data_IF_147392581751
#
_entry.id   IF_147392581751
#
_cell.length_a   1.000
_cell.length_b   1.000
_cell.length_c   1.000
_cell.angle_alpha   90.00
_cell.angle_beta   90.00
_cell.angle_gamma   90.00
#
_symmetry.space_group_name_H-M   'P 1'
#
loop_
_entity.id
_entity.type
_entity.pdbx_description
1 polymer ?
#
# COMPACT_ATOMS: atom_id res chain seq x y z
N UNK A 1 8.55 -19.75 -6.38
CA UNK A 1 8.15 -19.18 -4.54
C UNK A 1 9.79 -18.99 -3.95
N UNK A 2 9.44 -17.25 -4.11
CA UNK A 2 10.61 -16.64 -3.28
C UNK A 2 10.06 -16.73 -1.62
N UNK A 3 11.04 -17.33 -0.59
CA UNK A 3 10.68 -17.30 0.61
C UNK A 3 10.30 -16.36 1.43
N UNK A 4 8.89 -16.36 1.56
CA UNK A 4 7.84 -15.48 2.42
C UNK A 4 6.93 -15.67 3.54
N UNK A 5 7.87 -16.69 4.53
CA UNK A 5 7.40 -17.17 5.69
C UNK A 5 8.70 -17.59 6.66
N UNK A 6 8.96 -17.32 7.62
CA UNK A 6 9.91 -17.31 9.01
C UNK A 6 9.29 -18.11 9.89
N UNK A 7 8.92 -19.03 9.58
CA UNK A 7 8.15 -19.91 10.46
C UNK A 7 9.53 -20.99 11.06
N UNK A 8 10.17 -21.58 11.22
CA UNK A 8 10.68 -22.78 12.11
C UNK A 8 9.74 -23.14 13.35
N UNK A 9 9.81 -23.97 13.59
CA UNK A 9 9.40 -24.68 14.75
C UNK A 9 10.44 -24.92 15.44
N UNK A 10 11.26 -23.98 16.37
CA UNK A 10 11.86 -24.32 17.33
C UNK A 10 11.62 -25.88 18.39
N UNK A 11 12.01 -26.57 18.06
CA UNK A 11 12.19 -27.95 18.69
C UNK A 11 11.73 -29.20 17.94
N UNK A 12 11.23 -29.61 16.63
CA UNK A 12 11.43 -30.94 15.88
C UNK A 12 11.03 -30.17 14.49
N UNK A 13 12.15 -30.65 13.41
CA UNK A 13 11.59 -30.49 11.85
C UNK A 13 11.64 -28.73 11.68
N UNK A 14 12.15 -28.58 10.68
CA UNK A 14 12.31 -26.95 9.73
C UNK A 14 10.80 -26.85 9.23
N UNK A 15 9.87 -26.76 9.85
CA UNK A 15 8.23 -26.82 9.05
C UNK A 15 8.72 -25.06 8.89
N UNK A 16 8.74 -24.85 7.84
CA UNK A 16 8.49 -23.42 7.37
C UNK A 16 7.31 -22.69 6.60
N UNK A 17 6.40 -22.36 7.40
CA UNK A 17 5.20 -21.68 7.07
C UNK A 17 5.13 -20.91 6.49
N UNK A 18 5.00 -20.59 4.78
CA UNK A 18 4.60 -19.44 3.48
C UNK A 18 3.28 -19.00 3.68
N UNK A 19 2.83 -17.90 4.93
CA UNK A 19 1.93 -17.47 5.82
C UNK A 19 1.37 -16.02 5.82
N UNK A 20 2.53 -15.38 4.91
CA UNK A 20 2.76 -13.95 4.81
C UNK A 20 1.04 -13.26 3.82
N UNK A 21 0.38 -14.16 2.81
CA UNK A 21 -0.26 -13.68 2.21
C UNK A 21 -0.38 -12.95 0.95
N UNK A 22 1.04 -12.72 1.01
CA UNK A 22 1.51 -11.58 -0.10
C UNK A 22 1.90 -12.02 -1.16
N UNK A 23 1.27 -11.47 -3.02
CA UNK A 23 1.66 -12.13 -3.70
C UNK A 23 1.91 -10.85 -5.00
N UNK A 24 3.30 -11.18 -5.47
CA UNK A 24 3.37 -9.88 -6.46
C UNK A 24 3.24 -10.42 -8.07
N UNK A 25 2.79 -10.13 -8.56
CA UNK A 25 2.32 -10.21 -10.26
C UNK A 25 3.40 -8.52 -10.81
N UNK A 26 3.74 -9.32 -12.22
CA UNK A 26 4.68 -8.15 -12.88
C UNK A 26 4.51 -8.89 -14.31
N UNK A 27 4.68 -7.38 -15.32
CA UNK A 27 4.52 -8.10 -16.56
C UNK A 27 5.99 -7.80 -17.32
N UNK A 28 6.78 -7.05 -16.32
CA UNK A 28 8.45 -6.97 -16.50
C UNK A 28 9.14 -8.00 -14.98
N UNK A 29 10.18 -8.10 -16.02
CA UNK A 29 11.12 -9.18 -14.95
C UNK A 29 11.55 -8.80 -13.86
N UNK A 30 11.76 -8.96 -13.26
CA UNK A 30 12.00 -9.30 -11.42
C UNK A 30 13.18 -9.33 -11.43
N UNK A 31 14.02 -8.57 -11.16
CA UNK A 31 15.56 -8.43 -10.91
C UNK A 31 16.33 -9.16 -9.66
N UNK A 32 15.69 -8.49 -8.17
CA UNK A 32 16.16 -8.94 -6.75
C UNK A 32 14.48 -8.64 -6.26
N UNK A 33 14.84 -9.67 -5.31
CA UNK A 33 13.32 -9.99 -4.17
C UNK A 33 13.79 -9.82 -2.80
N UNK A 34 13.11 -9.32 -1.95
CA UNK A 34 13.28 -9.53 -0.33
C UNK A 34 12.00 -9.36 0.30
N UNK A 35 12.17 -10.32 1.10
CA UNK A 35 10.72 -10.27 2.28
C UNK A 35 11.59 -10.31 3.62
N UNK A 36 10.79 -9.43 4.80
CA UNK A 36 10.98 -8.96 5.96
C UNK A 36 9.70 -9.18 6.69
N UNK A 37 10.04 -10.16 7.76
CA UNK A 37 8.66 -10.48 8.54
C UNK A 37 8.99 -9.26 9.94
N UNK A 38 7.74 -8.57 10.07
CA UNK A 38 7.66 -7.74 11.47
C UNK A 38 7.71 -8.41 12.60
N UNK A 39 8.68 -8.00 13.88
CA UNK A 39 8.90 -8.16 14.90
C UNK A 39 7.94 -8.40 15.80
N UNK A 40 6.51 -8.48 15.94
CA UNK A 40 5.65 -8.13 16.62
C UNK A 40 4.54 -9.35 16.65
N UNK A 41 4.73 -10.38 16.84
CA UNK A 41 3.18 -11.28 16.66
C UNK A 41 2.47 -11.24 17.95
N UNK A 42 1.65 -10.21 18.43
CA UNK A 42 0.58 -10.92 19.46
C UNK A 42 -0.95 -10.90 19.12
N UNK A 43 -1.53 -12.05 19.94
CA UNK A 43 -2.64 -12.43 19.11
C UNK A 43 -3.11 -12.92 18.01
N UNK A 44 -3.95 -11.97 17.50
CA UNK A 44 -4.33 -12.63 16.19
C UNK A 44 -3.62 -12.86 14.92
N UNK A 45 -2.91 -12.09 14.95
CA UNK A 45 -1.52 -12.01 13.70
C UNK A 45 -0.36 -12.97 13.69
N UNK A 46 -0.96 -13.60 15.26
CA UNK A 46 -0.23 -14.81 15.10
C UNK A 46 0.14 -16.41 14.18
N UNK A 47 -1.00 -16.22 13.33
CA UNK A 47 -1.90 -16.97 12.38
C UNK A 47 -1.41 -16.55 10.86
N UNK A 48 -0.54 -15.18 10.48
CA UNK A 48 -0.42 -14.95 9.29
C UNK A 48 0.60 -13.97 9.90
N UNK A 49 1.82 -14.17 8.94
CA UNK A 49 2.89 -13.01 9.08
C UNK A 49 2.66 -11.96 8.18
N UNK A 50 2.62 -10.96 9.58
CA UNK A 50 2.71 -9.61 8.79
C UNK A 50 4.06 -8.97 8.34
N UNK A 51 4.53 -8.63 7.53
CA UNK A 51 5.34 -8.48 6.68
C UNK A 51 5.44 -7.48 5.86
N UNK A 52 6.97 -7.27 4.99
CA UNK A 52 7.18 -6.06 3.64
C UNK A 52 7.63 -6.81 2.17
N UNK A 53 7.15 -6.99 1.51
CA UNK A 53 8.34 -7.76 0.05
C UNK A 53 8.25 -6.92 -0.69
N UNK A 54 9.86 -6.46 -0.75
CA UNK A 54 10.41 -5.53 -1.73
C UNK A 54 11.30 -6.27 -3.00
N UNK A 55 10.82 -5.29 -4.23
CA UNK A 55 10.90 -5.78 -5.14
C UNK A 55 11.49 -5.26 -6.27
N UNK A 56 12.83 -5.54 -6.97
CA UNK A 56 13.16 -4.26 -8.41
C UNK A 56 13.35 -5.13 -9.74
N UNK A 57 12.13 -4.60 -10.16
CA UNK A 57 11.86 -5.10 -11.51
C UNK A 57 12.84 -4.07 -12.39
N UNK A 58 13.18 -4.83 -13.77
CA UNK A 58 14.18 -4.21 -15.31
C UNK A 58 12.88 -3.95 -15.89
N UNK A 59 12.04 -2.47 -16.15
CA UNK A 59 11.49 -1.46 -17.32
C UNK A 59 11.94 -0.97 -18.53
N UNK A 60 13.18 -1.60 -18.79
CA UNK A 60 13.61 -1.03 -20.50
C UNK A 60 15.57 -0.68 -20.35
N UNK A 61 15.67 -0.45 -21.18
CA UNK A 61 16.91 0.27 -21.40
C UNK A 61 17.06 1.51 -22.10
N UNK A 62 18.28 2.08 -22.16
CA UNK A 62 18.41 3.80 -22.84
C UNK A 62 18.92 3.17 -24.05
N UNK A 63 18.78 4.21 -24.83
CA UNK A 63 19.73 3.89 -26.38
C UNK A 63 21.44 3.85 -25.92
N UNK A 64 21.86 4.31 -24.59
CA UNK A 64 23.21 4.10 -24.39
C UNK A 64 23.50 2.70 -23.51
N UNK A 65 22.71 1.98 -23.77
CA UNK A 65 22.26 0.50 -22.94
C UNK A 65 22.43 0.53 -21.89
N UNK A 66 22.53 1.58 -21.12
CA UNK A 66 21.72 1.91 -19.73
C UNK A 66 20.74 1.08 -19.53
N UNK A 67 20.44 0.05 -17.98
CA UNK A 67 19.50 -0.46 -17.57
C UNK A 67 18.44 0.55 -16.83
N UNK A 68 17.01 0.41 -17.40
CA UNK A 68 15.95 0.78 -16.62
C UNK A 68 14.91 0.62 -15.75
N UNK A 69 14.84 0.58 -14.33
CA UNK A 69 14.95 -0.29 -13.36
C UNK A 69 14.30 0.87 -12.54
N UNK A 70 13.18 -0.10 -11.77
CA UNK A 70 11.66 0.59 -10.69
C UNK A 70 11.67 -0.43 -9.76
N UNK A 71 11.55 0.65 -8.35
CA UNK A 71 11.70 -0.47 -7.13
C UNK A 71 10.19 -0.32 -6.61
N UNK A 72 10.08 -1.71 -6.12
CA UNK A 72 8.35 -1.73 -5.54
C UNK A 72 7.85 -2.22 -4.13
N UNK A 73 7.54 -1.78 -2.83
CA UNK A 73 7.53 -2.62 -1.93
C UNK A 73 5.97 -2.61 -1.70
N UNK A 74 5.56 -4.00 -1.55
CA UNK A 74 4.23 -4.21 -0.56
C UNK A 74 4.10 -4.81 0.72
N UNK A 75 3.35 -4.32 1.52
CA UNK A 75 3.15 -4.18 2.88
C UNK A 75 1.96 -5.04 3.38
N UNK A 76 1.91 -5.56 4.68
CA UNK A 76 0.64 -5.71 4.93
C UNK A 76 0.94 -5.59 6.48
N UNK A 77 0.11 -4.54 7.06
CA UNK A 77 0.71 -3.83 8.95
C UNK A 77 -0.41 -4.42 9.90
N UNK A 78 0.18 -4.37 10.61
CA UNK A 78 -0.37 -4.99 12.37
C UNK A 78 -2.11 -4.39 12.20
N UNK A 79 -2.85 -5.32 11.81
CA UNK A 79 -4.33 -5.16 12.24
C UNK A 79 -5.23 -4.59 13.50
N UNK A 80 -5.22 -4.74 14.31
CA UNK A 80 -5.42 -4.26 15.49
C UNK A 80 -6.03 -2.68 15.55
N UNK A 81 -6.74 -2.13 15.77
CA UNK A 81 -7.00 -0.88 15.95
C UNK A 81 -6.40 0.41 16.62
N UNK A 82 -6.44 -0.46 17.90
CA UNK A 82 -6.14 0.09 19.11
C UNK A 82 -4.18 -0.14 19.50
N UNK A 83 -3.43 -0.46 18.45
CA UNK A 83 -2.24 -0.72 18.52
C UNK A 83 -1.27 -0.08 17.69
N UNK A 84 -2.08 1.47 17.71
CA UNK A 84 -0.82 2.75 16.46
C UNK A 84 0.52 2.46 16.93
N UNK A 85 0.68 2.54 18.04
CA UNK A 85 2.34 2.29 18.29
C UNK A 85 2.90 0.90 17.28
N UNK A 86 2.38 -0.30 17.32
CA UNK A 86 3.02 -1.41 17.17
C UNK A 86 3.20 -1.08 15.23
N UNK A 87 1.91 0.02 14.86
CA UNK A 87 2.16 0.25 13.40
C UNK A 87 3.01 1.36 13.23
N UNK A 88 2.85 2.26 14.31
CA UNK A 88 4.74 3.50 13.91
C UNK A 88 5.61 2.37 13.72
N UNK A 89 5.99 1.44 14.68
CA UNK A 89 7.53 0.65 14.65
C UNK A 89 7.33 -0.01 13.55
N UNK A 90 6.41 -0.29 13.00
CA UNK A 90 6.54 -1.91 11.58
C UNK A 90 6.83 -0.25 10.09
N UNK A 91 6.28 0.81 10.46
CA UNK A 91 6.84 2.13 9.37
C UNK A 91 8.03 2.36 9.44
N UNK A 92 8.57 2.31 10.56
CA UNK A 92 9.87 2.90 11.03
C UNK A 92 10.59 1.44 10.41
N UNK A 93 10.03 0.43 10.90
CA UNK A 93 11.67 -0.76 9.94
C UNK A 93 10.95 -1.03 8.32
N UNK A 94 10.04 -0.28 8.03
CA UNK A 94 9.65 -0.31 6.44
C UNK A 94 10.51 0.49 6.03
N UNK A 95 10.82 1.82 6.50
CA UNK A 95 11.62 3.06 5.54
C UNK A 95 12.94 2.52 5.92
N UNK A 96 13.50 1.64 6.82
CA UNK A 96 15.00 0.97 6.71
C UNK A 96 15.21 -0.03 6.14
N UNK A 97 13.80 -1.03 5.91
CA UNK A 97 14.45 -1.72 4.66
C UNK A 97 14.16 -1.48 3.42
N UNK A 98 13.17 -0.15 3.16
CA UNK A 98 13.99 0.31 2.04
C UNK A 98 14.80 0.94 1.30
N UNK A 99 15.12 1.40 2.44
CA UNK A 99 16.77 2.23 1.67
C UNK A 99 18.06 1.07 2.04
N UNK A 100 17.45 0.25 2.80
CA UNK A 100 18.70 -1.82 2.82
C UNK A 100 18.25 -2.07 1.78
N UNK A 101 17.28 -2.34 1.27
CA UNK A 101 17.01 -2.96 -0.11
C UNK A 101 17.22 -2.42 -1.39
N UNK A 102 17.37 -0.97 -1.75
CA UNK A 102 17.85 -0.27 -2.42
C UNK A 102 19.42 0.09 -2.86
N UNK A 103 20.35 0.16 -1.05
CA UNK A 103 21.54 -0.15 -1.28
C UNK A 103 21.88 -1.39 -1.75
N UNK A 104 21.36 -2.38 -1.09
CA UNK A 104 21.67 -3.95 -1.58
C UNK A 104 21.96 -4.48 -2.99
N UNK A 105 20.83 -3.71 -3.71
CA UNK A 105 20.89 -3.59 -5.31
C UNK A 105 21.10 -2.93 -6.00
N UNK A 106 21.76 -1.81 -5.52
CA UNK A 106 22.03 -0.63 -6.27
C UNK A 106 23.69 -0.52 -6.68
N UNK A 107 24.11 -2.34 -6.61
CA UNK A 107 25.32 -2.51 -6.67
C UNK A 107 26.27 -1.90 -8.15
N UNK A 108 27.09 -0.89 -8.20
CA UNK A 108 28.03 -0.10 -9.23
C UNK A 108 28.76 -1.36 -9.71
N UNK A 109 28.45 -2.37 -9.93
CA UNK A 109 30.03 -3.68 -10.54
C UNK A 109 30.27 -2.80 -11.73
N UNK A 110 31.37 -3.33 -12.31
CA UNK A 110 32.06 -2.65 -13.80
C UNK A 110 31.41 -4.25 -14.61
N UNK A 111 31.20 -5.14 -13.93
CA UNK A 111 30.56 -6.18 -14.43
C UNK A 111 28.55 -5.76 -15.30
N UNK A 112 28.36 -5.17 -14.75
CA UNK A 112 26.95 -4.27 -14.85
C UNK A 112 26.69 -3.12 -15.17
N UNK A 113 25.81 -3.01 -16.42
CA UNK A 113 25.23 -1.44 -17.07
C UNK A 113 24.69 -0.76 -15.56
N UNK A 114 24.93 0.73 -16.16
CA UNK A 114 24.78 1.69 -15.29
C UNK A 114 23.14 1.67 -15.19
N UNK A 115 22.14 1.78 -14.13
CA UNK A 115 21.01 1.94 -14.04
C UNK A 115 20.58 3.00 -13.42
N UNK A 116 18.77 3.53 -13.81
CA UNK A 116 18.43 4.52 -13.65
C UNK A 116 17.36 4.30 -13.63
N UNK A 117 17.24 4.80 -12.63
CA UNK A 117 15.46 4.35 -11.76
C UNK A 117 14.42 5.15 -12.12
N UNK A 118 13.15 4.54 -12.41
CA UNK A 118 12.23 5.09 -13.07
C UNK A 118 10.98 6.05 -11.77
N UNK A 119 10.64 4.89 -10.85
CA UNK A 119 10.01 4.87 -10.04
C UNK A 119 10.59 4.04 -8.52
N UNK A 120 9.69 4.72 -7.95
CA UNK A 120 9.91 4.02 -6.05
C UNK A 120 8.87 4.11 -5.98
N UNK A 121 8.17 2.88 -5.46
CA UNK A 121 6.44 2.74 -5.10
C UNK A 121 6.54 1.88 -3.74
N UNK A 122 5.50 2.52 -3.14
CA UNK A 122 5.15 1.88 -1.74
C UNK A 122 3.75 1.51 -2.00
N UNK A 123 3.16 -0.07 -1.45
CA UNK A 123 1.81 -0.28 -1.27
C UNK A 123 1.36 -1.04 -0.28
N UNK A 124 -0.38 -1.25 -0.62
CA UNK A 124 -0.70 -2.32 0.52
C UNK A 124 -1.68 -1.83 1.34
N UNK A 125 -1.81 -2.84 2.29
CA UNK A 125 -2.82 -2.78 3.36
C UNK A 125 -1.96 -2.20 5.23
N UNK A 126 -2.48 -1.03 4.98
CA UNK A 126 -1.65 -0.24 6.70
C UNK A 126 -2.96 -0.24 7.63
N UNK A 127 -3.48 -0.80 7.02
CA UNK A 127 -4.60 -1.29 8.40
C UNK A 127 -4.72 0.10 9.61
N UNK A 128 -4.23 1.55 8.76
CA UNK A 128 -4.67 2.89 9.48
C UNK A 128 -5.27 3.29 8.74
N UNK A 129 -6.33 5.02 8.87
CA UNK A 129 -7.02 5.47 7.78
C UNK A 129 -6.44 6.95 8.03
N UNK A 130 -6.32 7.47 7.03
CA UNK A 130 -6.28 9.17 7.17
C UNK A 130 -7.19 10.09 7.45
N UNK A 131 -8.06 9.49 8.30
CA UNK A 131 -9.26 10.89 8.61
C UNK A 131 -9.87 10.29 10.16
N UNK A 132 -9.18 9.34 10.77
CA UNK A 132 -9.36 9.21 12.38
C UNK A 132 -8.80 10.22 13.41
N UNK A 133 -9.23 10.03 14.90
CA UNK A 133 -8.35 10.56 15.33
C UNK A 133 -7.18 9.67 15.98
N UNK A 134 -7.54 8.20 16.24
CA UNK A 134 -7.37 6.89 16.29
C UNK A 134 -5.64 7.09 15.33
N UNK A 135 -6.08 7.06 14.47
CA UNK A 135 -4.54 6.84 13.77
C UNK A 135 -3.58 8.27 13.46
N UNK A 136 -3.73 9.17 14.41
CA UNK A 136 -3.18 10.24 14.24
C UNK A 136 -2.16 10.06 14.31
N UNK A 137 -1.15 9.11 14.97
CA UNK A 137 0.52 9.21 14.68
C UNK A 137 1.13 8.13 13.96
N UNK A 138 0.53 7.81 12.74
CA UNK A 138 0.77 6.55 11.50
C UNK A 138 0.70 7.43 10.59
N UNK A 139 -0.72 8.48 10.69
CA UNK A 139 -0.52 9.68 9.76
C UNK A 139 0.19 10.78 9.85
N UNK A 140 1.12 10.84 11.05
CA UNK A 140 1.92 11.92 10.99
C UNK A 140 3.48 11.24 10.68
N UNK A 141 3.86 9.68 10.50
CA UNK A 141 4.84 9.20 10.15
C UNK A 141 5.61 9.55 8.94
N UNK A 142 7.03 9.84 9.22
CA UNK A 142 8.27 10.35 8.18
C UNK A 142 7.79 9.85 6.38
N UNK A 143 7.81 8.41 6.55
CA UNK A 143 6.94 7.99 5.34
C UNK A 143 6.70 8.52 4.01
N UNK A 144 5.66 9.42 4.81
CA UNK A 144 4.70 9.99 3.91
C UNK A 144 5.25 11.60 3.63
N UNK A 145 6.63 11.41 4.15
CA UNK A 145 7.18 12.81 3.22
C UNK A 145 8.26 12.31 2.14
N UNK A 146 8.55 11.05 2.19
CA UNK A 146 9.42 10.35 1.28
C UNK A 146 8.22 9.59 0.18
N UNK A 147 7.42 9.42 0.38
CA UNK A 147 6.83 8.67 -0.47
C UNK A 147 5.06 9.40 -0.37
N UNK A 148 5.16 10.21 -1.18
CA UNK A 148 4.24 11.08 -1.62
C UNK A 148 2.22 10.02 -1.72
N UNK A 149 1.59 10.22 -0.99
CA UNK A 149 0.27 9.87 -0.73
C UNK A 149 -0.90 10.88 -1.41
N UNK A 150 -1.31 10.39 -3.25
CA UNK A 150 -2.33 10.80 -4.29
C UNK A 150 -3.39 11.13 -3.62
N UNK A 151 -3.87 10.52 -2.48
CA UNK A 151 -5.15 11.29 -1.79
C UNK A 151 -4.93 11.90 -0.59
N UNK A 152 -3.92 12.37 -0.50
CA UNK A 152 -3.44 13.37 0.82
C UNK A 152 -3.69 14.58 0.53
N UNK A 153 -4.10 15.60 1.57
CA UNK A 153 -3.86 16.79 1.25
C UNK A 153 -2.59 17.35 2.69
N UNK A 154 -3.04 16.09 4.06
CA UNK A 154 -2.23 16.48 5.12
C UNK A 154 -2.15 15.17 6.07
N UNK A 155 -1.47 15.21 7.13
CA UNK A 155 -2.25 14.16 8.35
C UNK A 155 -3.31 14.52 9.15
N UNK A 156 -4.73 13.33 8.61
CA UNK A 156 -5.85 13.32 8.66
C UNK A 156 -6.55 14.25 7.69
N UNK A 157 -5.81 14.29 7.03
CA UNK A 157 -6.58 15.37 5.83
C UNK A 157 -6.81 14.57 4.40
N UNK A 158 -7.51 14.26 3.96
CA UNK A 158 -8.15 13.49 2.68
C UNK A 158 -8.47 14.78 1.54
N UNK A 159 -8.32 14.61 0.78
CA UNK A 159 -8.62 15.34 -0.65
C UNK A 159 -10.36 14.80 -0.90
N UNK A 160 -10.79 16.08 -1.19
CA UNK A 160 -12.42 15.62 -1.35
C UNK A 160 -12.86 13.99 -2.28
N UNK A 161 -11.85 13.99 -3.43
CA UNK A 161 -11.75 12.71 -4.22
C UNK A 161 -12.02 11.36 -3.53
N UNK A 162 -10.94 11.76 -2.55
CA UNK A 162 -10.47 10.26 -2.11
C UNK A 162 -11.88 9.75 -1.30
N UNK A 163 -11.88 8.54 -1.48
CA UNK A 163 -12.96 7.48 -0.54
C UNK A 163 -12.34 6.23 0.43
N UNK A 164 -12.97 6.14 1.46
CA UNK A 164 -12.45 4.72 2.27
C UNK A 164 -12.53 3.24 0.69
N UNK A 165 -11.94 2.35 1.57
CA UNK A 165 -11.40 1.24 0.99
C UNK A 165 -11.73 0.15 1.84
N UNK A 166 -12.17 0.22 2.69
CA UNK A 166 -12.31 -0.77 3.64
C UNK A 166 -13.94 -0.95 3.71
N UNK A 167 -15.03 -2.08 3.16
CA UNK A 167 -16.17 -2.03 3.12
C UNK A 167 -16.74 -2.45 4.62
N UNK A 168 -18.19 -1.90 4.56
CA UNK A 168 -18.50 -2.56 5.83
C UNK A 168 -19.19 -3.88 5.60
N UNK A 169 -18.70 -5.15 6.45
CA UNK A 169 -19.02 -6.16 6.07
C UNK A 169 -20.71 -6.25 6.49
N UNK A 170 -20.95 -5.93 7.18
CA UNK A 170 -22.72 -5.69 7.28
C UNK A 170 -23.44 -5.90 6.29
N UNK A 171 -23.22 -4.77 5.01
CA UNK A 171 -23.93 -4.74 3.98
C UNK A 171 -22.90 -5.36 2.53
N UNK A 172 -22.09 -6.42 2.77
CA UNK A 172 -21.11 -6.91 2.02
C UNK A 172 -21.88 -7.84 0.61
N UNK A 173 -23.05 -8.15 0.68
CA UNK A 173 -23.80 -9.09 0.26
C UNK A 173 -24.99 -8.83 -0.51
N UNK A 174 -25.46 -7.65 -0.82
CA UNK A 174 -26.88 -6.85 -0.46
C UNK A 174 -26.27 -6.93 -2.25
N UNK A 175 -27.55 -7.44 -2.51
CA UNK A 175 -27.91 -7.34 -4.17
C UNK A 175 -27.64 -5.99 -4.73
N UNK A 176 -27.82 -4.89 -4.19
CA UNK A 176 -27.56 -3.42 -4.76
C UNK A 176 -26.25 -2.77 -4.84
N UNK A 177 -25.25 -3.83 -4.33
CA UNK A 177 -23.46 -3.88 -4.10
C UNK A 177 -23.11 -5.02 -4.65
N UNK A 178 -23.82 -5.87 -5.03
CA UNK A 178 -23.07 -7.02 -5.58
C UNK A 178 -22.42 -7.42 -6.59
N UNK A 179 -22.43 -6.21 -7.87
CA UNK A 179 -21.61 -6.38 -8.76
C UNK A 179 -20.96 -4.84 -9.01
N UNK A 180 -19.93 -5.09 -9.51
CA UNK A 180 -19.10 -3.82 -9.69
C UNK A 180 -19.18 -2.37 -10.49
N UNK A 181 -20.32 -2.69 -11.40
CA UNK A 181 -21.45 -1.30 -11.41
C UNK A 181 -22.08 -1.05 -10.91
N UNK A 182 -22.95 -1.81 -10.29
CA UNK A 182 -23.56 -1.06 -8.87
C UNK A 182 -23.08 -0.37 -7.63
N UNK A 183 -21.70 -1.36 -7.49
CA UNK A 183 -20.51 -1.02 -6.32
C UNK A 183 -20.36 0.50 -7.14
N UNK A 184 -19.70 1.03 -7.65
CA UNK A 184 -19.48 2.05 -8.23
C UNK A 184 -20.54 3.46 -8.46
N UNK A 185 -21.56 2.88 -8.85
CA UNK A 185 -22.98 4.12 -8.54
C UNK A 185 -23.01 4.09 -7.35
N UNK A 186 -22.86 3.01 -6.38
CA UNK A 186 -23.04 3.55 -4.99
C UNK A 186 -22.35 4.44 -4.25
N UNK A 187 -20.17 4.35 -4.89
CA UNK A 187 -19.44 4.61 -4.03
C UNK A 187 -19.00 6.17 -4.46
N UNK A 188 -20.19 6.52 -5.39
CA UNK A 188 -19.97 7.84 -6.34
C UNK A 188 -20.93 8.74 -5.78
N UNK A 189 -21.88 8.20 -4.47
CA UNK A 189 -22.74 8.92 -4.15
C UNK A 189 -22.25 9.02 -2.52
N UNK A 190 -22.54 9.98 -1.72
CA UNK A 190 -22.33 10.57 -0.36
C UNK A 190 -23.24 9.55 0.54
N UNK A 191 -24.38 9.43 0.56
CA UNK A 191 -25.08 8.35 0.94
C UNK A 191 -24.32 6.89 0.79
N UNK A 192 -24.56 6.27 -0.27
CA UNK A 192 -23.81 5.05 -0.30
C UNK A 192 -22.70 4.62 0.36
N UNK A 193 -21.57 5.78 -0.11
CA UNK A 193 -20.39 5.79 0.62
C UNK A 193 -20.72 5.37 2.16
N UNK A 194 -21.30 6.06 3.03
CA UNK A 194 -21.78 6.08 4.15
C UNK A 194 -22.62 5.25 4.38
N UNK A 195 -23.14 4.60 3.58
CA UNK A 195 -23.66 2.83 4.11
C UNK A 195 -22.57 2.02 3.57
N UNK A 196 -21.87 1.57 3.18
CA UNK A 196 -21.09 0.47 2.21
C UNK A 196 -19.92 0.19 2.95
N UNK A 197 -19.01 1.98 2.97
CA UNK A 197 -17.82 1.86 3.41
C UNK A 197 -18.01 1.89 5.34
N UNK A 198 -16.46 1.21 5.22
CA UNK A 198 -16.45 1.34 7.52
C UNK A 198 -16.45 2.95 7.21
N UNK A 199 -16.51 3.40 8.50
CA UNK A 199 -15.79 4.66 9.30
C UNK A 199 -15.72 4.37 10.59
N UNK A 200 -14.69 5.47 11.10
CA UNK A 200 -14.21 5.20 12.65
C UNK A 200 -15.68 5.23 13.38
N UNK A 201 -15.79 4.31 14.15
CA UNK A 201 -16.42 3.94 15.00
C UNK A 201 -16.60 5.17 16.06
N UNK A 202 -18.08 5.12 17.12
CA UNK A 202 -18.11 5.69 17.96
C UNK A 202 -17.52 5.53 19.25
N UNK A 203 -16.85 6.31 20.13
CA UNK A 203 -15.97 5.94 21.27
C UNK A 203 -17.44 5.27 22.34
N UNK A 204 -18.48 6.22 21.90
CA UNK A 204 -19.39 5.86 22.98
C UNK A 204 -20.15 4.37 23.04
N UNK A 205 -21.04 4.13 21.68
CA UNK A 205 -21.39 3.32 21.05
C UNK A 205 -20.91 1.37 20.68
N UNK A 206 -19.66 2.14 20.78
CA UNK A 206 -18.43 0.27 19.88
C UNK A 206 -18.97 0.36 18.42
N UNK A 207 -20.40 1.01 17.63
CA UNK A 207 -21.05 0.87 16.65
C UNK A 207 -20.57 1.92 15.79
N UNK A 208 -20.78 1.93 14.12
CA UNK A 208 -20.33 2.97 13.34
C UNK A 208 -21.62 4.23 13.57
N UNK A 209 -20.76 5.41 14.04
CA UNK A 209 -22.10 6.41 13.82
C UNK A 209 -23.13 6.59 13.14
N UNK A 210 -24.45 7.31 13.20
CA UNK A 210 -25.72 7.04 13.15
C UNK A 210 -25.30 8.56 11.80
N UNK A 211 -25.72 7.79 10.15
CA UNK A 211 -25.53 8.65 8.79
C UNK A 211 -25.51 9.59 9.12
N UNK A 212 -26.22 10.65 9.66
CA UNK A 212 -26.16 12.11 9.38
C UNK A 212 -24.97 12.84 10.64
N UNK A 213 -23.86 11.71 11.24
CA UNK A 213 -23.11 12.47 11.90
C UNK A 213 -21.46 11.77 11.28
N UNK A 214 -21.85 11.12 9.92
CA UNK A 214 -20.44 10.60 9.51
C UNK A 214 -20.20 11.73 9.09
N UNK A 215 -18.62 11.70 9.01
CA UNK A 215 -17.56 12.89 8.21
C UNK A 215 -16.74 12.01 7.17
N UNK A 216 -16.27 12.85 6.19
CA UNK A 216 -15.66 12.28 4.99
C UNK A 216 -16.26 11.21 4.26
N UNK A 217 -15.63 10.01 3.66
CA UNK A 217 -15.52 9.75 3.09
C UNK A 217 -15.24 7.86 3.32
N UNK A 218 -15.26 8.09 4.44
CA UNK A 218 -14.94 5.95 4.38
C UNK A 218 -13.29 6.32 5.14
N UNK A 219 -13.39 4.95 5.70
CA UNK A 219 -11.79 4.45 6.19
C UNK A 219 -10.79 4.14 5.00
N UNK A 220 -10.12 4.74 4.70
CA UNK A 220 -9.14 4.26 3.76
C UNK A 220 -7.91 3.52 4.06
N UNK A 221 -7.43 2.46 3.89
CA UNK A 221 -6.91 1.42 4.89
C UNK A 221 -5.65 1.62 3.92
N UNK A 222 -6.03 1.00 2.38
CA UNK A 222 -5.21 0.35 1.47
C UNK A 222 -4.47 1.62 0.90
N UNK A 223 -2.80 2.09 0.48
CA UNK A 223 -2.01 3.12 0.55
C UNK A 223 -1.79 2.47 -1.48
N UNK A 224 -1.20 3.62 -1.85
CA UNK A 224 -0.54 3.62 -3.14
C UNK A 224 0.02 4.83 -3.22
N UNK A 225 1.62 4.80 -2.95
CA UNK A 225 2.21 5.72 -2.88
C UNK A 225 3.50 5.78 -3.91
N UNK A 226 4.12 6.81 -3.70
CA UNK A 226 5.41 7.34 -4.92
C UNK A 226 6.31 7.91 -3.85
N UNK A 227 7.75 7.47 -4.64
CA UNK A 227 8.88 8.64 -4.16
C UNK A 227 8.77 9.51 -5.29
N UNK A 228 9.05 11.02 -4.99
CA UNK A 228 9.69 11.77 -5.92
C UNK A 228 11.25 12.04 -5.67
N UNK A 229 12.01 11.01 -5.16
CA UNK A 229 13.22 12.08 -4.42
C UNK A 229 14.31 10.38 -5.12
N UNK A 230 15.38 10.48 -5.21
CA UNK A 230 15.72 9.10 -5.64
C UNK A 230 15.99 8.51 -6.98
N UNK A 231 14.96 9.10 -8.02
CA UNK A 231 15.24 8.83 -9.42
C UNK A 231 16.33 9.39 -10.18
N UNK A 232 15.96 8.81 -11.13
CA UNK A 232 16.76 9.33 -12.90
C UNK A 232 16.28 11.27 -11.98
N UNK A 233 17.52 11.98 -12.38
CA UNK A 233 17.29 12.98 -12.50
C UNK A 233 17.10 13.88 -13.65
N UNK A 234 17.13 13.21 -14.34
CA UNK A 234 16.51 13.85 -15.96
C UNK A 234 14.98 13.35 -16.70
N UNK A 235 14.52 12.81 -15.09
CA UNK A 235 13.25 12.31 -15.74
C UNK A 235 12.35 13.11 -14.90
N UNK A 236 11.06 13.16 -14.89
CA UNK A 236 10.24 13.21 -14.08
C UNK A 236 8.70 11.87 -14.03
N UNK A 237 8.50 11.70 -13.20
CA UNK A 237 7.84 11.12 -12.67
C UNK A 237 6.53 11.35 -12.29
N UNK A 238 5.26 11.35 -12.84
CA UNK A 238 4.19 11.97 -12.23
C UNK A 238 2.82 11.32 -11.71
N UNK A 239 2.11 11.40 -11.49
CA UNK A 239 0.97 10.77 -11.64
C UNK A 239 -0.33 11.04 -12.43
N UNK A 240 -0.16 10.14 -13.49
CA UNK A 240 -1.34 10.26 -14.80
C UNK A 240 -2.58 10.03 -14.11
N UNK A 241 -3.01 8.56 -13.32
CA UNK A 241 -4.18 8.33 -13.25
C UNK A 241 -4.46 7.83 -11.73
N UNK A 242 -5.42 8.09 -11.16
CA UNK A 242 -5.49 7.59 -9.23
C UNK A 242 -7.05 6.73 -9.66
N UNK A 243 -6.99 5.49 -9.39
CA UNK A 243 -8.47 4.93 -9.05
C UNK A 243 -8.86 3.63 -8.07
N UNK A 244 -10.10 4.06 -7.49
CA UNK A 244 -10.36 2.88 -6.62
C UNK A 244 -11.38 1.92 -7.31
N UNK A 245 -10.71 0.48 -7.34
CA UNK A 245 -11.88 -0.44 -8.13
C UNK A 245 -12.67 -1.13 -7.45
N UNK A 246 -13.80 -1.15 -7.94
CA UNK A 246 -15.12 -2.44 -7.20
C UNK A 246 -15.21 -3.38 -8.08
N UNK A 247 -14.20 -3.81 -9.23
CA UNK A 247 -14.49 -5.09 -9.86
C UNK A 247 -14.60 -6.35 -9.09
N UNK A 248 -13.87 -6.54 -7.54
CA UNK A 248 -13.94 -7.59 -7.12
C UNK A 248 -15.35 -7.51 -5.67
N UNK A 249 -16.05 -6.17 -6.26
CA UNK A 249 -17.36 -6.60 -5.39
C UNK A 249 -18.39 -8.05 -4.82
N UNK A 250 -18.29 -8.09 -3.62
CA UNK A 250 -18.83 -9.59 -3.55
C UNK A 250 -17.78 -10.46 -3.21
N UNK A 251 -16.86 -10.69 -3.66
CA UNK A 251 -15.72 -11.24 -3.52
C UNK A 251 -14.14 -10.87 -2.52
N UNK A 252 -14.16 -9.81 -1.98
CA UNK A 252 -13.45 -9.35 -0.97
C UNK A 252 -14.33 -8.38 0.08
N UNK A 253 -13.57 -7.86 0.64
CA UNK A 253 -14.11 -6.49 1.59
C UNK A 253 -13.33 -5.16 1.53
N UNK A 254 -12.50 -5.37 0.94
CA UNK A 254 -11.70 -4.39 0.48
C UNK A 254 -11.62 -3.99 -1.18
N UNK A 255 -11.45 -2.42 -1.48
CA UNK A 255 -11.32 -2.02 -2.63
C UNK A 255 -9.94 -1.85 -3.66
N UNK A 256 -9.78 -2.72 -4.41
CA UNK A 256 -8.19 -2.42 -4.92
C UNK A 256 -8.53 -0.81 -5.40
N UNK A 257 -6.94 -0.73 -5.36
CA UNK A 257 -6.25 0.63 -5.52
C UNK A 257 -4.81 0.60 -6.54
N UNK A 258 -5.50 0.98 -7.45
CA UNK A 258 -4.49 1.63 -8.71
C UNK A 258 -3.80 2.79 -8.90
N UNK A 259 -2.35 2.83 -9.48
CA UNK A 259 -1.83 4.29 -9.38
C UNK A 259 -1.36 4.69 -11.32
N UNK A 260 -1.29 5.09 -11.96
CA UNK A 260 -0.04 5.36 -13.35
C UNK A 260 0.65 6.08 -12.93
N UNK A 261 1.85 5.83 -13.37
CA UNK A 261 2.78 7.06 -13.28
C UNK A 261 3.48 7.48 -14.71
N UNK A 262 3.06 8.07 -15.08
CA UNK A 262 4.03 8.68 -16.65
C UNK A 262 5.56 9.10 -16.13
N UNK A 263 6.28 8.35 -16.62
CA UNK A 263 7.95 8.72 -16.57
C UNK A 263 8.64 9.13 -18.35
N UNK A 264 8.63 10.92 -18.08
CA UNK A 264 9.08 11.53 -19.25
C UNK A 264 10.63 12.40 -19.08
N UNK A 265 11.30 11.89 -19.99
CA UNK A 265 12.52 12.87 -19.93
C UNK A 265 12.07 14.84 -20.26
N UNK A 266 12.91 15.34 -19.81
CA UNK A 266 12.29 16.79 -19.84
C UNK A 266 12.70 17.46 -21.24
N UNK A 267 12.76 16.66 -22.20
CA UNK A 267 13.63 17.10 -23.14
C UNK A 267 12.08 17.91 -24.63
N UNK A 268 10.98 17.84 -23.49
CA UNK A 268 10.00 18.12 -24.92
C UNK A 268 9.45 19.81 -25.00
N UNK A 269 10.49 20.88 -24.46
CA UNK A 269 10.43 21.77 -24.82
C UNK A 269 11.33 22.32 -25.68
N UNK A 270 11.77 22.07 -26.62
CA UNK A 270 12.59 22.96 -27.72
C UNK A 270 11.85 23.21 -29.41
#
# INVERSE_FOLDING_TARGET
LYDVGVYGCQGCCSFKCLNSGLLFASRYPIMDVAYHCYPNKCNDDALASKGALFLKVQVGSTPQDQRIVGYIACTHLHAPQEDSAIRCGQLDLLQDWLADFRKSTSSSSTANPEELVAFDVVCGDFNFDNCSSDDKLEQQHSLFTHYRDPCRLGPGEEKPWAIGTLLDTNGLYDEDVCTPDNLQKVLESEEGRREYLAFPTSKSSGQKGRKELLKGNGRRIDYMLHAEEGLCPDWKAEVEEFSFITQLSGLTDHLPVAMRLTVSSGEEEA
#
